data_IF_378579488555
#
_entry.id   IF_378579488555
#
_cell.length_a   1.000
_cell.length_b   1.000
_cell.length_c   1.000
_cell.angle_alpha   90.00
_cell.angle_beta   90.00
_cell.angle_gamma   90.00
#
_symmetry.space_group_name_H-M   'P 1'
#
loop_
_entity.id
_entity.type
_entity.pdbx_description
1 polymer ?
#
# COMPACT_ATOMS: atom_id res chain seq x y z
N UNK A 1 23.61 6.68 -2.03
CA UNK A 1 22.79 6.97 -2.69
C UNK A 1 21.28 6.44 -2.22
N UNK A 2 20.38 7.04 -1.79
CA UNK A 2 19.23 7.05 -0.56
C UNK A 2 17.97 6.01 -1.48
N UNK A 3 18.03 6.34 -2.72
CA UNK A 3 16.91 5.38 -3.39
C UNK A 3 17.25 3.95 -3.32
N UNK A 4 18.65 3.50 -3.67
CA UNK A 4 19.08 1.84 -3.37
C UNK A 4 19.26 1.87 -2.14
N UNK A 5 19.11 2.55 -1.05
CA UNK A 5 18.94 2.03 0.62
C UNK A 5 17.45 2.16 0.71
N UNK A 6 16.79 3.10 0.22
CA UNK A 6 15.19 3.05 0.41
C UNK A 6 14.76 1.35 -0.04
N UNK A 7 15.48 1.37 -1.43
CA UNK A 7 14.77 -0.05 -2.23
C UNK A 7 15.21 -1.51 -1.37
N UNK A 8 16.36 -1.65 -1.22
CA UNK A 8 16.77 -2.44 -0.05
C UNK A 8 15.96 -2.37 1.16
N UNK A 9 15.68 -1.95 1.99
CA UNK A 9 15.19 -1.78 3.08
C UNK A 9 14.26 -2.60 2.81
N UNK A 10 13.10 -1.92 2.00
CA UNK A 10 11.74 -2.86 1.83
C UNK A 10 11.75 -4.04 1.74
N UNK A 11 12.73 -4.07 0.24
CA UNK A 11 13.39 -5.63 0.13
C UNK A 11 13.05 -6.81 0.79
N UNK A 12 14.04 -6.07 2.12
CA UNK A 12 14.52 -6.84 3.05
C UNK A 12 13.29 -7.15 4.62
N UNK A 13 12.70 -6.17 4.25
CA UNK A 13 11.81 -5.68 5.56
C UNK A 13 10.22 -6.02 5.11
N UNK A 14 9.87 -6.20 4.08
CA UNK A 14 8.75 -6.32 3.73
C UNK A 14 8.24 -7.90 3.45
N UNK A 15 6.90 -8.50 3.82
CA UNK A 15 6.75 -9.98 3.83
C UNK A 15 5.41 -10.24 2.61
N UNK A 16 6.04 -11.14 2.01
CA UNK A 16 4.73 -11.27 1.25
C UNK A 16 4.59 -12.64 0.93
N UNK A 17 2.96 -13.14 1.00
CA UNK A 17 2.25 -14.35 1.45
C UNK A 17 1.59 -14.02 0.07
N UNK A 18 2.02 -15.21 -0.71
CA UNK A 18 0.94 -16.03 -1.61
C UNK A 18 0.13 -16.69 -0.92
N UNK A 19 -0.95 -16.48 -0.98
CA UNK A 19 -2.92 -16.96 -0.26
C UNK A 19 -2.83 -17.85 -2.08
N UNK A 20 -3.00 -17.32 -3.25
CA UNK A 20 -3.05 -18.41 -4.09
C UNK A 20 -2.21 -17.75 -5.22
N UNK A 21 -2.14 -18.22 -6.32
CA UNK A 21 -1.42 -18.71 -7.49
C UNK A 21 -1.86 -17.04 -8.59
N UNK A 22 -2.45 -16.61 -7.74
CA UNK A 22 -3.45 -15.25 -8.46
C UNK A 22 -3.64 -14.24 -7.51
N UNK A 23 -3.15 -14.56 -6.06
CA UNK A 23 -3.29 -13.70 -4.90
C UNK A 23 -1.65 -13.73 -3.91
N UNK A 24 -1.18 -12.26 -4.11
CA UNK A 24 -0.08 -12.41 -3.10
C UNK A 24 -0.89 -10.81 -1.76
N UNK A 25 -0.73 -11.43 -0.76
CA UNK A 25 -0.71 -10.29 0.13
C UNK A 25 1.25 -9.80 0.73
N UNK A 26 1.05 -8.46 0.89
CA UNK A 26 2.07 -7.80 0.75
C UNK A 26 2.08 -6.75 2.06
N UNK A 27 2.94 -7.28 3.23
CA UNK A 27 2.93 -6.34 4.11
C UNK A 27 4.43 -5.65 4.47
N UNK A 28 3.77 -4.36 4.51
CA UNK A 28 5.01 -3.27 4.57
C UNK A 28 5.81 -3.38 6.07
N UNK A 29 7.40 -2.70 5.68
CA UNK A 29 7.57 -2.45 7.28
C UNK A 29 6.77 -1.13 7.89
N UNK A 30 6.04 0.06 7.48
CA UNK A 30 5.30 0.84 7.89
C UNK A 30 4.50 0.83 8.43
N UNK A 31 4.16 1.23 9.52
CA UNK A 31 2.99 1.24 10.65
C UNK A 31 2.09 2.55 10.83
N UNK A 32 1.04 2.49 10.80
CA UNK A 32 -0.04 3.27 10.84
C UNK A 32 -0.30 4.37 11.88
N UNK A 33 -1.13 4.65 12.26
CA UNK A 33 -1.21 5.24 13.49
C UNK A 33 -2.02 4.62 14.72
N UNK A 34 -2.74 3.24 14.22
CA UNK A 34 -3.30 2.32 14.82
C UNK A 34 -1.93 1.59 15.72
N UNK A 35 -1.07 1.47 14.89
CA UNK A 35 -0.01 -0.10 15.43
C UNK A 35 -0.03 -1.08 14.55
N UNK A 36 -0.88 -1.29 13.44
CA UNK A 36 -0.67 -2.01 12.56
C UNK A 36 0.48 -1.77 11.52
N UNK A 37 0.55 -2.88 10.46
CA UNK A 37 1.35 -2.82 9.28
C UNK A 37 0.44 -2.90 8.56
N UNK A 38 1.01 -1.51 7.45
CA UNK A 38 0.37 -1.21 5.88
C UNK A 38 0.75 -2.20 5.33
N UNK A 39 -0.18 -3.22 5.15
CA UNK A 39 -0.61 -3.60 3.95
C UNK A 39 -1.27 -3.76 2.85
N UNK A 40 -1.26 -4.42 1.59
CA UNK A 40 -1.62 -4.30 0.42
C UNK A 40 -1.87 -5.66 0.01
N UNK A 41 -2.88 -6.48 -0.83
CA UNK A 41 -3.24 -7.47 -1.71
C UNK A 41 -2.76 -6.91 -3.88
N UNK A 42 -2.07 -8.03 -3.70
CA UNK A 42 -1.72 -7.57 -5.71
C UNK A 42 -2.43 -8.92 -5.96
N UNK A 43 -3.61 -8.89 -6.68
CA UNK A 43 -4.03 -9.64 -7.62
C UNK A 43 -4.00 -9.60 -9.08
N UNK A 44 -3.84 -10.98 -9.48
CA UNK A 44 -3.78 -11.24 -10.85
C UNK A 44 -5.02 -11.61 -11.71
N UNK A 45 -5.03 -11.37 -12.98
CA UNK A 45 -6.14 -12.00 -13.85
C UNK A 45 -5.40 -12.61 -15.09
N UNK A 46 -4.20 -12.63 -14.94
CA UNK A 46 -3.58 -13.35 -16.45
C UNK A 46 -3.14 -12.83 -17.52
N UNK A 47 -3.94 -11.16 -16.86
CA UNK A 47 -3.38 -10.25 -17.91
C UNK A 47 -2.71 -9.05 -17.63
N UNK A 48 -3.43 -8.54 -16.08
CA UNK A 48 -3.54 -7.70 -15.47
C UNK A 48 -2.95 -7.81 -13.79
N UNK A 49 -2.53 -7.08 -13.65
CA UNK A 49 -2.03 -7.03 -12.03
C UNK A 49 -3.15 -5.51 -11.46
N UNK A 50 -3.66 -6.44 -10.07
CA UNK A 50 -4.50 -5.31 -10.11
C UNK A 50 -3.75 -5.21 -8.49
N UNK A 51 -3.54 -3.55 -7.77
CA UNK A 51 -2.58 -3.87 -6.62
C UNK A 51 -4.16 -2.55 -5.76
N UNK A 52 -4.40 -3.50 -4.44
CA UNK A 52 -5.37 -2.70 -3.42
C UNK A 52 -5.35 -3.04 -2.06
N UNK A 53 -5.50 -1.89 -1.63
CA UNK A 53 -5.14 -1.94 -0.12
C UNK A 53 -6.46 -1.92 0.52
N UNK A 54 -7.60 -2.77 -0.34
CA UNK A 54 -9.28 -2.46 -0.26
C UNK A 54 -9.91 -1.64 0.80
N UNK A 55 -9.15 -0.65 0.68
CA UNK A 55 -9.50 0.48 1.47
C UNK A 55 -9.27 0.85 2.72
N UNK A 56 -8.31 0.36 3.23
CA UNK A 56 -7.83 0.58 4.16
C UNK A 56 -7.06 1.62 4.93
N UNK A 57 -6.17 2.15 4.15
CA UNK A 57 -5.79 3.21 4.10
C UNK A 57 -7.13 4.70 4.19
N UNK A 58 -7.49 4.45 2.92
CA UNK A 58 -8.65 5.24 3.61
C UNK A 58 -9.31 5.29 4.86
N UNK A 59 -9.94 4.26 5.30
CA UNK A 59 -10.75 3.98 6.45
C UNK A 59 -9.38 4.90 7.99
N UNK A 60 -8.37 4.03 7.45
CA UNK A 60 -7.28 4.81 8.69
C UNK A 60 -6.87 6.36 8.61
N UNK A 61 -7.20 6.62 7.43
CA UNK A 61 -7.51 8.44 7.54
C UNK A 61 -8.13 8.87 8.03
N UNK A 62 -9.98 8.48 7.59
CA UNK A 62 -10.67 8.71 8.31
C UNK A 62 -11.04 8.51 10.13
N UNK A 63 -10.59 7.83 10.32
CA UNK A 63 -10.66 7.79 11.93
C UNK A 63 -9.73 8.65 12.92
N UNK A 64 -9.05 9.07 11.64
CA UNK A 64 -7.93 10.26 12.06
C UNK A 64 -8.53 11.56 11.85
N UNK A 65 -9.86 11.52 11.37
CA UNK A 65 -11.04 12.84 10.96
C UNK A 65 -10.03 13.48 9.75
N UNK A 66 -9.35 12.45 8.80
CA UNK A 66 -8.95 13.21 7.56
C UNK A 66 -10.05 12.48 6.52
N UNK A 67 -11.09 13.04 6.08
CA UNK A 67 -11.85 12.92 5.13
C UNK A 67 -10.74 12.69 3.64
N UNK A 68 -10.63 11.41 2.76
CA UNK A 68 -10.55 11.80 1.33
C UNK A 68 -11.30 11.57 0.35
N UNK A 69 -12.11 13.09 0.00
CA UNK A 69 -12.51 12.93 -1.23
C UNK A 69 -12.32 12.95 -2.30
N UNK A 70 -12.57 12.50 -3.47
CA UNK A 70 -12.18 12.81 -5.10
C UNK A 70 -12.55 14.08 -5.48
N UNK A 71 -11.52 14.92 -4.76
CA UNK A 71 -11.36 16.36 -5.18
C UNK A 71 -10.95 16.01 -7.00
N UNK A 72 -10.98 17.10 -7.80
CA UNK A 72 -10.43 16.78 -9.19
C UNK A 72 -9.10 16.90 -9.01
N UNK A 73 -8.36 16.66 -10.73
CA UNK A 73 -7.35 16.56 -11.29
C UNK A 73 -5.95 17.11 -10.16
N UNK A 74 -4.94 15.92 -9.53
CA UNK A 74 -4.11 16.71 -8.57
C UNK A 74 -3.20 18.23 -9.15
N UNK A 75 -3.52 19.35 -8.51
CA UNK A 75 -3.20 20.28 -8.67
C UNK A 75 -1.59 20.23 -8.87
N UNK A 76 -0.99 20.23 -10.02
CA UNK A 76 1.03 19.98 -9.55
C UNK A 76 1.54 21.25 -8.96
N UNK A 77 1.94 21.28 -7.84
CA UNK A 77 2.12 22.46 -6.96
C UNK A 77 3.94 22.14 -7.60
N UNK A 78 3.90 23.32 -8.18
CA UNK A 78 5.79 22.97 -9.38
C UNK A 78 6.27 24.14 -8.13
#
# INVERSE_FOLDING_TARGET
>A
DIKNTYLNYIKENAVFNDVTDTHTEVITPFIDPLGEAIGFSIKSNGKHLTVTDDGYTIWNLSINNIYVTKKGRRQDIF
#
